data_IF_809078064669
#
_entry.id   IF_809078064669
#
_cell.length_a   1.000
_cell.length_b   1.000
_cell.length_c   1.000
_cell.angle_alpha   90.00
_cell.angle_beta   90.00
_cell.angle_gamma   90.00
#
_symmetry.space_group_name_H-M   'P 1'
#
loop_
_entity.id
_entity.type
_entity.pdbx_description
1 polymer ?
#
# COMPACT_ATOMS: atom_id res chain seq x y z
N UNK A 1 19.10 27.12 14.93
CA UNK A 1 18.62 27.64 15.78
C UNK A 1 17.82 26.16 16.63
N UNK A 2 18.04 25.72 17.39
CA UNK A 2 17.09 24.38 17.69
C UNK A 2 16.58 24.88 19.49
N UNK A 3 15.19 25.03 19.26
CA UNK A 3 13.72 25.22 19.55
C UNK A 3 13.94 23.94 20.66
N UNK A 4 14.65 24.64 22.31
CA UNK A 4 14.37 23.85 22.93
C UNK A 4 13.29 23.30 23.46
N UNK A 5 12.79 22.24 23.01
CA UNK A 5 11.44 21.82 23.39
C UNK A 5 10.97 21.68 25.01
N UNK A 6 9.79 22.47 25.04
CA UNK A 6 9.48 22.73 26.23
C UNK A 6 8.85 21.52 27.44
N UNK A 7 9.17 21.26 28.69
CA UNK A 7 8.64 20.46 29.39
C UNK A 7 6.99 20.03 29.32
N UNK A 8 6.21 20.60 28.91
CA UNK A 8 4.99 20.60 28.69
C UNK A 8 4.71 20.21 27.31
N UNK A 9 5.39 20.60 26.16
CA UNK A 9 5.78 19.39 24.55
C UNK A 9 6.20 18.21 25.21
N UNK A 10 6.93 17.80 25.60
CA UNK A 10 7.48 16.71 25.49
C UNK A 10 6.47 15.90 26.50
N UNK A 11 5.65 16.29 27.72
CA UNK A 11 4.88 15.50 28.24
C UNK A 11 3.61 15.42 27.44
N UNK A 12 3.09 16.21 26.74
CA UNK A 12 2.17 16.08 25.58
C UNK A 12 2.38 15.00 24.62
N UNK A 13 3.52 15.17 23.46
CA UNK A 13 3.88 13.95 23.13
C UNK A 13 3.76 12.65 24.12
N UNK A 14 4.29 12.70 25.13
CA UNK A 14 4.49 10.95 26.36
C UNK A 14 2.89 10.48 26.46
N UNK A 15 2.30 11.75 26.28
CA UNK A 15 0.67 11.11 26.71
C UNK A 15 -0.21 10.50 25.53
N UNK A 16 0.53 11.53 24.14
CA UNK A 16 -0.28 10.42 23.27
C UNK A 16 0.34 9.62 22.87
N UNK A 17 1.53 9.22 22.69
CA UNK A 17 2.25 8.01 22.41
C UNK A 17 1.87 6.87 23.16
N UNK A 18 1.65 7.25 24.86
CA UNK A 18 1.03 6.16 25.60
C UNK A 18 -0.80 6.09 25.08
N UNK A 19 -1.17 7.02 24.44
CA UNK A 19 -2.56 6.48 24.52
C UNK A 19 -2.35 6.02 23.40
N UNK A 20 -2.12 6.10 22.19
CA UNK A 20 -1.97 5.13 21.07
C UNK A 20 -1.09 4.31 20.92
N UNK A 21 -0.32 3.60 21.88
CA UNK A 21 0.97 2.45 21.76
C UNK A 21 0.50 1.58 23.13
N UNK A 22 -0.45 2.36 24.31
CA UNK A 22 -1.09 1.12 25.06
C UNK A 22 -2.00 0.11 24.68
N UNK A 23 -3.22 0.25 23.88
CA UNK A 23 -3.61 -0.80 23.19
C UNK A 23 -2.98 -1.90 22.90
N UNK A 24 -2.02 -1.55 22.05
CA UNK A 24 -0.80 -2.38 21.30
C UNK A 24 -0.59 -2.94 22.06
N UNK A 25 0.53 -2.59 23.01
CA UNK A 25 1.13 -2.76 24.10
C UNK A 25 -0.03 -4.33 25.03
N UNK A 26 -1.33 -4.02 25.41
CA UNK A 26 -1.73 -4.72 26.28
C UNK A 26 -2.04 -6.02 25.01
N UNK A 27 -2.42 -5.68 23.98
CA UNK A 27 -3.11 -6.75 23.24
C UNK A 27 -1.34 -7.90 22.84
N UNK A 28 -0.71 -7.40 22.73
CA UNK A 28 1.06 -7.94 22.77
C UNK A 28 1.14 -8.88 23.98
N UNK A 29 0.87 -8.06 25.12
CA UNK A 29 1.05 -9.24 26.42
C UNK A 29 0.11 -10.24 26.66
N UNK A 30 -1.47 -10.16 26.00
CA UNK A 30 -2.77 -10.59 26.16
C UNK A 30 -2.57 -11.81 24.75
N UNK A 31 -1.39 -11.75 24.36
CA UNK A 31 -1.06 -12.72 23.24
C UNK A 31 -0.52 -14.17 23.89
N UNK A 32 0.49 -13.60 24.82
CA UNK A 32 0.79 -15.00 25.43
C UNK A 32 0.06 -15.54 26.80
N UNK A 33 -1.31 -14.54 26.53
CA UNK A 33 -2.27 -15.88 27.94
C UNK A 33 -2.60 -17.10 27.98
N UNK A 34 -2.57 -17.69 28.86
CA UNK A 34 -3.16 -18.95 28.69
C UNK A 34 -4.80 -18.98 28.27
N UNK A 35 -5.47 -18.56 28.79
CA UNK A 35 -7.17 -18.47 28.58
C UNK A 35 -7.32 -17.13 26.98
N UNK A 36 -8.72 -17.54 26.14
CA UNK A 36 -8.85 -16.93 25.33
C UNK A 36 -9.14 -15.36 26.02
N UNK A 37 -9.55 -15.00 27.05
CA UNK A 37 -9.74 -13.76 27.94
C UNK A 37 -8.78 -12.43 27.73
N UNK A 38 -9.09 -11.70 26.84
CA UNK A 38 -8.58 -10.25 27.02
C UNK A 38 -9.19 -9.56 27.37
N UNK A 39 -9.58 -10.12 29.45
CA UNK A 39 -9.39 -9.25 30.56
C UNK A 39 -9.20 -9.36 31.57
N UNK A 40 -9.07 -10.68 31.66
CA UNK A 40 -8.07 -11.78 32.88
C UNK A 40 -6.71 -12.68 32.35
N UNK A 41 -5.53 -12.25 32.69
CA UNK A 41 -4.56 -12.72 32.87
C UNK A 41 -4.73 -14.13 33.21
N UNK A 42 -4.74 -15.13 32.74
CA UNK A 42 -4.70 -16.34 33.43
C UNK A 42 -3.23 -16.75 33.73
N UNK A 43 -2.25 -16.84 33.01
CA UNK A 43 -0.63 -17.43 32.84
C UNK A 43 0.02 -17.17 31.68
N UNK A 44 1.18 -17.24 31.51
CA UNK A 44 1.94 -16.96 30.48
C UNK A 44 1.94 -18.54 29.37
N UNK A 45 1.59 -18.14 28.51
CA UNK A 45 1.91 -19.52 27.42
C UNK A 45 2.10 -19.28 25.95
N UNK A 46 2.58 -20.17 25.01
CA UNK A 46 3.31 -20.15 23.58
C UNK A 46 2.27 -20.90 23.02
N UNK A 47 1.21 -21.71 23.42
CA UNK A 47 0.17 -22.36 22.85
C UNK A 47 -0.66 -21.61 21.27
N UNK A 48 -0.81 -19.99 21.73
CA UNK A 48 -1.16 -19.85 20.60
C UNK A 48 -0.64 -19.70 19.46
N UNK A 49 0.89 -18.92 19.21
CA UNK A 49 1.88 -19.36 18.63
C UNK A 49 2.25 -20.72 18.03
N UNK A 50 2.20 -21.41 18.58
CA UNK A 50 2.69 -22.88 18.17
C UNK A 50 1.02 -23.74 17.05
N UNK A 51 -0.38 -23.27 17.68
CA UNK A 51 -1.43 -23.69 17.07
C UNK A 51 -1.79 -22.73 15.63
N UNK A 52 -0.90 -21.47 15.68
CA UNK A 52 -0.94 -20.47 14.67
C UNK A 52 -0.17 -20.92 13.60
N UNK A 53 0.99 -21.66 14.03
CA UNK A 53 2.29 -22.22 13.26
C UNK A 53 1.64 -23.36 12.55
N UNK A 54 0.39 -24.20 13.25
CA UNK A 54 -0.09 -25.30 12.59
C UNK A 54 -1.04 -25.29 11.83
N UNK A 55 -1.37 -24.05 11.82
CA UNK A 55 -2.68 -23.83 11.26
C UNK A 55 -2.60 -23.50 9.37
N UNK A 56 -3.18 -24.79 8.97
CA UNK A 56 -3.18 -24.19 7.40
C UNK A 56 -3.68 -23.35 6.58
N UNK A 57 -5.16 -22.81 7.36
CA UNK A 57 -6.03 -21.94 6.96
C UNK A 57 -5.14 -20.43 7.02
N UNK A 58 -4.57 -20.31 8.15
CA UNK A 58 -3.84 -19.03 8.66
C UNK A 58 -2.49 -19.07 7.40
N UNK A 59 -1.55 -20.06 7.10
CA UNK A 59 -0.62 -20.18 6.38
C UNK A 59 -0.90 -19.92 4.72
N UNK A 60 -1.72 -20.50 4.83
CA UNK A 60 -2.40 -20.06 3.11
C UNK A 60 -2.95 -18.59 2.91
N UNK A 61 -3.61 -17.89 4.10
CA UNK A 61 -3.80 -16.84 4.37
C UNK A 61 -2.68 -15.84 4.32
N UNK A 62 -1.68 -15.96 5.17
CA UNK A 62 -0.28 -15.56 5.09
C UNK A 62 0.00 -15.40 3.51
N UNK A 63 0.41 -16.83 2.98
CA UNK A 63 0.92 -16.73 1.23
C UNK A 63 0.18 -15.92 0.45
N UNK A 64 -1.09 -15.58 0.70
CA UNK A 64 -1.56 -14.99 -0.50
C UNK A 64 -1.63 -13.53 -0.09
N UNK A 65 -1.35 -13.18 0.92
CA UNK A 65 -1.55 -11.96 1.32
C UNK A 65 0.03 -11.10 0.90
N UNK A 66 0.98 -11.90 1.33
CA UNK A 66 2.21 -11.61 0.79
C UNK A 66 2.67 -11.60 -0.33
N UNK A 67 2.07 -12.71 -1.32
CA UNK A 67 1.98 -13.02 -2.65
C UNK A 67 1.46 -11.87 -3.53
N UNK A 68 -0.27 -11.01 -3.38
CA UNK A 68 -0.79 -10.63 -3.86
C UNK A 68 -0.10 -8.77 -3.61
N UNK A 69 0.27 -9.15 -1.86
CA UNK A 69 1.38 -7.48 -1.64
C UNK A 69 2.54 -6.91 -2.56
N UNK A 70 3.31 -8.52 -2.53
CA UNK A 70 4.49 -8.43 -3.52
C UNK A 70 4.46 -7.76 -4.86
N UNK A 71 3.41 -8.56 -5.60
CA UNK A 71 3.23 -8.55 -6.79
C UNK A 71 1.83 -6.93 -7.07
N UNK A 72 1.72 -7.00 -6.25
CA UNK A 72 0.71 -5.44 -6.69
C UNK A 72 1.67 -4.42 -6.50
N UNK A 73 2.37 -4.46 -5.39
CA UNK A 73 3.47 -3.39 -5.26
C UNK A 73 4.20 -3.51 -6.64
N UNK A 74 4.91 -4.13 -6.84
CA UNK A 74 5.97 -4.15 -8.04
C UNK A 74 5.04 -3.62 -9.72
N UNK A 75 4.08 -4.29 -10.01
CA UNK A 75 3.27 -3.67 -11.04
C UNK A 75 3.15 -2.41 -10.62
N UNK A 76 2.13 -2.41 -9.54
CA UNK A 76 1.91 -0.56 -9.41
C UNK A 76 2.71 0.12 -9.09
N UNK A 77 3.79 -0.31 -8.66
CA UNK A 77 5.19 0.75 -8.66
C UNK A 77 5.72 1.09 -10.52
N UNK A 78 5.59 0.11 -11.04
CA UNK A 78 6.02 0.25 -12.91
C UNK A 78 4.83 0.76 -12.82
N UNK A 79 3.74 0.86 -13.24
CA UNK A 79 2.67 1.26 -13.96
C UNK A 79 2.55 2.99 -13.74
N UNK A 80 2.60 2.89 -11.73
CA UNK A 80 2.62 4.42 -11.69
C UNK A 80 3.59 5.15 -11.80
N UNK A 81 4.71 4.93 -11.71
CA UNK A 81 6.28 5.44 -12.29
C UNK A 81 5.70 5.63 -13.99
N UNK A 82 5.63 5.00 -14.60
CA UNK A 82 5.45 5.64 -16.39
C UNK A 82 3.98 6.28 -16.00
N UNK A 83 3.34 6.43 -15.70
CA UNK A 83 2.37 6.73 -15.63
C UNK A 83 2.69 8.55 -15.17
N UNK A 84 3.78 8.80 -14.36
CA UNK A 84 3.36 9.72 -13.35
C UNK A 84 4.61 10.49 -14.26
N UNK A 85 5.86 9.99 -14.92
CA UNK A 85 6.43 10.21 -15.86
C UNK A 85 5.99 10.92 -16.89
N UNK A 86 4.99 10.20 -17.70
CA UNK A 86 4.13 10.31 -18.60
C UNK A 86 3.20 11.90 -18.47
N UNK A 87 2.92 12.05 -17.53
CA UNK A 87 2.09 12.88 -16.82
C UNK A 87 2.65 14.49 -16.94
N UNK A 88 4.35 14.03 -16.62
CA UNK A 88 4.89 15.71 -17.02
C UNK A 88 5.16 16.26 -17.81
N UNK A 89 4.76 15.09 -19.09
CA UNK A 89 5.57 15.92 -20.09
C UNK A 89 4.11 16.09 -21.04
N UNK A 90 3.06 16.12 -20.41
CA UNK A 90 1.68 16.00 -21.10
C UNK A 90 0.78 17.32 -20.79
N UNK A 91 0.17 17.92 -21.73
CA UNK A 91 -0.71 19.37 -22.26
C UNK A 91 -1.44 19.10 -20.73
N UNK A 92 -1.85 20.56 -20.30
CA UNK A 92 -2.09 20.80 -19.08
C UNK A 92 -3.11 20.34 -18.84
N UNK A 93 -4.26 20.02 -19.97
CA UNK A 93 -5.59 19.57 -19.43
C UNK A 93 -5.88 18.29 -19.36
N UNK A 94 -4.96 17.21 -20.49
CA UNK A 94 -4.67 16.12 -19.75
C UNK A 94 -4.19 15.49 -18.93
N UNK A 95 -3.14 16.11 -18.22
CA UNK A 95 -2.78 16.34 -16.85
C UNK A 95 -3.23 16.40 -16.09
N UNK A 96 -4.54 17.60 -16.02
CA UNK A 96 -5.32 18.44 -14.46
C UNK A 96 -6.05 16.70 -14.54
N UNK A 97 -7.04 16.74 -16.14
CA UNK A 97 -7.91 15.71 -15.91
C UNK A 97 -7.48 14.12 -15.44
N UNK A 98 -6.21 13.40 -16.10
CA UNK A 98 -5.49 12.61 -15.50
C UNK A 98 -5.78 12.40 -14.00
N UNK A 99 -4.76 13.66 -13.38
CA UNK A 99 -4.42 13.51 -11.72
C UNK A 99 -6.05 13.48 -10.84
N UNK A 100 -6.99 14.44 -11.02
CA UNK A 100 -8.12 14.51 -10.50
C UNK A 100 -9.09 13.26 -10.96
N UNK A 101 -9.16 12.27 -11.47
CA UNK A 101 -9.36 10.92 -11.82
C UNK A 101 -8.46 9.93 -11.72
N UNK A 102 -6.91 10.04 -10.91
CA UNK A 102 -6.10 9.42 -10.18
C UNK A 102 -6.46 9.71 -8.60
N UNK A 103 -6.98 10.71 -8.18
CA UNK A 103 -7.17 10.90 -6.76
C UNK A 103 -8.63 10.22 -6.62
N UNK A 104 -9.74 10.40 -7.23
CA UNK A 104 -11.30 9.33 -7.40
C UNK A 104 -10.92 8.25 -5.93
N UNK A 105 -10.20 7.40 -6.46
CA UNK A 105 -9.97 6.24 -5.88
C UNK A 105 -9.21 6.76 -4.25
N UNK A 106 -8.55 7.68 -4.01
CA UNK A 106 -8.25 8.02 -2.62
C UNK A 106 -8.86 8.82 -1.90
N UNK A 107 -9.86 9.36 -2.40
CA UNK A 107 -10.44 10.14 -1.78
C UNK A 107 -12.00 9.27 -1.53
N UNK A 108 -12.57 8.69 -2.11
CA UNK A 108 -13.16 7.61 -2.43
C UNK A 108 -13.66 6.50 -0.59
N UNK A 109 -14.63 6.23 0.33
CA UNK A 109 -13.99 5.13 1.36
C UNK A 109 -14.39 3.81 0.26
N UNK A 110 -13.43 2.87 1.05
CA UNK A 110 -12.65 1.83 0.26
C UNK A 110 -14.16 0.79 -0.17
N UNK A 111 -15.21 0.72 0.73
CA UNK A 111 -16.14 -0.21 0.38
C UNK A 111 -16.89 0.35 -0.86
N UNK A 112 -16.64 1.91 -1.19
CA UNK A 112 -17.64 2.33 -2.32
C UNK A 112 -16.83 1.38 -3.48
N UNK A 113 -15.07 2.00 -3.72
CA UNK A 113 -14.56 0.94 -4.41
C UNK A 113 -14.09 -0.42 -4.42
N UNK A 114 -14.74 -0.90 -4.03
CA UNK A 114 -14.41 -2.62 -3.52
C UNK A 114 -15.99 -2.91 -4.17
N UNK A 115 -17.16 -2.50 -3.46
CA UNK A 115 -18.19 -2.32 -4.22
C UNK A 115 -18.28 -2.65 -5.51
N UNK A 116 -17.70 -1.09 -6.32
CA UNK A 116 -17.72 -0.98 -7.70
C UNK A 116 -16.59 -1.89 -8.36
N UNK A 117 -15.51 -2.33 -7.86
CA UNK A 117 -14.85 -3.40 -8.75
C UNK A 117 -15.40 -4.98 -8.59
N UNK A 118 -16.18 -5.02 -7.46
CA UNK A 118 -16.84 -6.12 -7.39
C UNK A 118 -17.89 -6.18 -8.60
N UNK A 119 -18.55 -4.88 -8.56
CA UNK A 119 -19.84 -5.38 -9.71
C UNK A 119 -19.17 -5.55 -11.11
N UNK A 120 -17.94 -4.42 -11.30
CA UNK A 120 -17.19 -4.84 -12.71
C UNK A 120 -16.45 -5.81 -12.72
N UNK A 121 -16.17 -6.28 -12.19
CA UNK A 121 -15.56 -7.95 -12.30
C UNK A 121 -16.94 -9.30 -12.69
N UNK A 122 -17.96 -8.77 -11.68
CA UNK A 122 -19.20 -9.78 -12.27
C UNK A 122 -19.85 -9.23 -13.74
N UNK A 123 -20.40 -8.40 -14.14
CA UNK A 123 -20.16 -7.50 -14.92
C UNK A 123 -19.67 -8.30 -16.20
N UNK A 124 -17.78 -8.41 -15.96
CA UNK A 124 -16.95 -8.90 -17.20
C UNK A 124 -16.85 -10.46 -17.13
N UNK A 125 -17.86 -10.93 -16.41
CA UNK A 125 -18.37 -12.59 -16.22
C UNK A 125 -16.70 -13.10 -15.61
N UNK A 126 -15.89 -12.16 -14.87
CA UNK A 126 -15.03 -13.12 -13.99
C UNK A 126 -15.21 -13.76 -12.64
N UNK A 127 -14.54 -14.98 -12.71
CA UNK A 127 -14.71 -15.51 -11.49
C UNK A 127 -13.81 -15.21 -10.64
N UNK A 128 -14.12 -14.91 -9.21
CA UNK A 128 -13.85 -14.16 -7.71
C UNK A 128 -12.74 -14.98 -7.58
N UNK A 129 -11.62 -14.64 -7.17
CA UNK A 129 -10.79 -15.48 -6.84
C UNK A 129 -8.86 -14.62 -6.44
N UNK A 130 -7.89 -15.25 -6.50
CA UNK A 130 -6.50 -14.89 -6.57
C UNK A 130 -6.44 -13.74 -7.43
N UNK A 131 -7.23 -14.12 -9.17
CA UNK A 131 -6.88 -12.94 -9.99
C UNK A 131 -7.43 -11.65 -9.43
N UNK A 132 -8.22 -11.51 -9.89
CA UNK A 132 -9.60 -10.28 -9.31
C UNK A 132 -8.96 -10.01 -7.98
N UNK A 133 -9.05 -10.37 -7.03
CA UNK A 133 -7.85 -9.73 -5.88
C UNK A 133 -6.34 -9.08 -6.25
N UNK A 134 -5.67 -9.68 -7.46
CA UNK A 134 -4.53 -9.17 -7.47
C UNK A 134 -4.97 -8.00 -8.49
N UNK A 135 -5.52 -7.71 -9.36
CA UNK A 135 -6.25 -6.60 -10.25
C UNK A 135 -6.84 -5.39 -9.53
N UNK A 136 -7.58 -5.57 -8.27
CA UNK A 136 -8.54 -5.09 -7.79
C UNK A 136 -6.97 -4.03 -6.78
N UNK A 137 -5.70 -5.03 -6.24
CA UNK A 137 -5.06 -4.56 -5.34
C UNK A 137 -4.04 -3.43 -6.73
N UNK A 138 -3.73 -3.96 -7.54
CA UNK A 138 -2.67 -3.28 -8.31
C UNK A 138 -4.02 -1.56 -8.76
N UNK A 139 -4.97 -1.56 -8.81
CA UNK A 139 -5.79 -0.61 -9.57
C UNK A 139 -5.71 0.49 -8.09
N UNK A 140 -6.03 -0.09 -7.09
CA UNK A 140 -6.31 1.15 -6.07
C UNK A 140 -4.83 1.81 -5.52
N UNK A 141 -4.05 0.75 -5.55
CA UNK A 141 -2.41 1.04 -5.26
C UNK A 141 -1.96 1.99 -6.22
N UNK A 142 -1.95 1.64 -7.28
CA UNK A 142 -1.42 2.76 -8.64
C UNK A 142 -1.73 3.54 -8.36
N UNK A 143 -2.74 4.80 -7.84
CA UNK A 143 -3.15 5.87 -7.79
C UNK A 143 -1.96 6.50 -6.42
N UNK A 144 -1.17 5.46 -5.40
CA UNK A 144 -0.57 6.27 -4.27
C UNK A 144 0.59 6.13 -4.79
N UNK A 145 1.47 5.16 -5.71
CA UNK A 145 2.56 5.71 -6.69
C UNK A 145 2.88 7.01 -7.29
N UNK A 146 1.58 6.92 -8.06
CA UNK A 146 1.62 8.36 -9.08
C UNK A 146 1.45 9.76 -8.25
N UNK A 147 0.96 9.66 -7.03
CA UNK A 147 0.81 10.59 -5.89
C UNK A 147 2.58 10.40 -5.45
N UNK A 148 3.13 9.85 -4.98
CA UNK A 148 4.35 9.96 -4.52
C UNK A 148 5.05 10.31 -5.69
N UNK A 149 5.15 9.67 -6.80
CA UNK A 149 6.16 9.56 -7.37
C UNK A 149 6.30 10.98 -8.37
N UNK A 150 5.21 11.14 -8.95
CA UNK A 150 4.84 12.83 -10.07
C UNK A 150 4.81 14.16 -9.40
N UNK A 151 5.01 14.65 -8.23
CA UNK A 151 5.65 15.65 -7.65
C UNK A 151 7.39 15.80 -7.40
N UNK A 152 8.01 14.42 -7.58
CA UNK A 152 9.14 14.75 -7.34
C UNK A 152 9.57 14.69 -9.10
N UNK A 153 8.95 14.16 -10.23
CA UNK A 153 9.13 13.97 -11.75
C UNK A 153 9.28 15.67 -11.85
N UNK A 154 7.97 16.17 -11.33
CA UNK A 154 7.83 17.60 -11.67
C UNK A 154 8.78 18.45 -11.07
N UNK A 155 9.02 18.25 -10.55
CA UNK A 155 10.36 19.04 -9.89
C UNK A 155 11.69 19.00 -10.53
N UNK A 156 12.04 17.76 -11.58
CA UNK A 156 13.28 18.07 -11.94
C UNK A 156 13.15 18.92 -13.06
N UNK A 157 14.88 19.30 -13.44
CA UNK A 157 14.25 20.51 -14.47
C UNK A 157 14.17 19.65 -15.96
N UNK A 158 13.44 19.96 -16.67
CA UNK A 158 12.97 19.52 -18.10
C UNK A 158 13.81 19.46 -18.87
N UNK A 159 15.10 19.98 -18.92
CA UNK A 159 15.76 20.05 -19.77
C UNK A 159 16.89 18.09 -19.76
N UNK A 160 17.03 18.29 -18.46
CA UNK A 160 17.86 16.98 -17.96
C UNK A 160 17.57 16.00 -19.11
N UNK A 161 16.72 15.60 -19.27
CA UNK A 161 16.68 14.38 -21.23
C UNK A 161 17.19 15.04 -21.93
N UNK A 162 17.00 16.05 -22.33
CA UNK A 162 17.73 16.98 -23.65
C UNK A 162 18.90 16.91 -23.47
N UNK A 163 19.68 17.30 -22.51
CA UNK A 163 21.24 17.16 -22.01
C UNK A 163 21.74 16.14 -22.06
N UNK A 164 21.05 15.08 -21.47
CA UNK A 164 22.21 13.80 -22.08
C UNK A 164 21.93 13.16 -23.03
N UNK A 165 20.45 13.30 -23.90
CA UNK A 165 20.53 13.18 -25.44
C UNK A 165 21.29 13.82 -26.26
N UNK A 166 22.05 15.39 -26.00
CA UNK A 166 22.78 16.21 -26.78
C UNK A 166 24.38 15.39 -26.15
N UNK A 167 24.57 14.54 -25.30
CA UNK A 167 25.58 13.71 -25.22
C UNK A 167 25.43 12.34 -25.41
N UNK A 168 24.14 12.35 -26.50
CA UNK A 168 24.58 10.81 -27.28
C UNK A 168 24.22 9.17 -26.78
N UNK A 169 22.88 10.30 -25.56
CA UNK A 169 22.44 8.92 -24.62
C UNK A 169 20.82 9.05 -25.80
N UNK A 170 20.50 7.91 -25.69
CA UNK A 170 19.05 7.82 -26.43
C UNK A 170 18.17 8.15 -25.55
N UNK A 171 16.48 8.14 -26.13
CA UNK A 171 15.64 8.45 -24.81
C UNK A 171 15.71 7.36 -23.94
N UNK A 172 15.53 6.24 -24.22
CA UNK A 172 15.52 5.03 -23.09
C UNK A 172 16.50 5.25 -21.99
N UNK A 173 18.24 5.26 -22.57
CA UNK A 173 19.11 5.49 -21.85
C UNK A 173 19.04 7.02 -20.66
N UNK A 174 18.58 8.19 -21.21
CA UNK A 174 17.77 9.61 -20.85
C UNK A 174 16.95 9.20 -19.32
N UNK A 175 15.74 8.56 -19.92
CA UNK A 175 15.07 8.36 -18.79
C UNK A 175 15.45 7.21 -17.81
N UNK A 176 16.08 5.72 -18.20
CA UNK A 176 16.75 5.25 -17.45
C UNK A 176 17.99 5.12 -16.47
N UNK A 177 18.80 6.14 -16.64
CA UNK A 177 20.17 6.32 -16.40
C UNK A 177 20.41 7.70 -16.12
N UNK A 178 19.08 8.27 -16.38
CA UNK A 178 19.48 9.96 -15.42
C UNK A 178 18.10 10.50 -14.94
N UNK A 179 16.98 10.11 -15.49
CA UNK A 179 15.61 10.62 -14.78
C UNK A 179 14.97 9.68 -13.83
N UNK A 180 15.14 8.18 -13.88
CA UNK A 180 14.67 7.09 -12.54
C UNK A 180 15.60 7.32 -12.14
N UNK A 181 17.14 7.44 -11.57
CA UNK A 181 18.00 7.53 -10.52
C UNK A 181 17.67 8.49 -9.72
N UNK A 182 17.06 10.03 -10.45
CA UNK A 182 16.94 11.21 -10.16
C UNK A 182 15.57 11.26 -9.00
N UNK A 183 14.66 10.42 -9.37
CA UNK A 183 13.26 9.88 -8.39
C UNK A 183 13.25 8.44 -7.90
N UNK A 184 14.59 7.45 -7.35
CA UNK A 184 14.73 6.66 -7.12
C UNK A 184 13.88 6.93 -5.35
N UNK A 185 14.37 7.88 -4.84
CA UNK A 185 13.50 7.65 -3.66
C UNK A 185 12.20 7.78 -3.42
N UNK A 186 11.37 8.50 -4.42
CA UNK A 186 10.27 8.71 -4.53
C UNK A 186 9.30 7.57 -5.20
N UNK A 187 10.17 6.75 -5.93
CA UNK A 187 9.59 5.34 -6.30
C UNK A 187 9.80 4.62 -5.37
N UNK A 188 10.75 4.25 -4.34
CA UNK A 188 10.68 3.39 -3.18
C UNK A 188 9.80 3.66 -2.22
N UNK A 189 8.93 4.97 -1.77
CA UNK A 189 8.51 5.27 -1.09
C UNK A 189 6.72 5.33 -1.25
N UNK A 190 6.68 5.18 -3.26
CA UNK A 190 5.20 4.98 -3.20
C UNK A 190 5.23 3.24 -3.34
N UNK A 191 6.35 2.69 -3.78
CA UNK A 191 6.54 1.19 -3.20
C UNK A 191 6.00 0.54 -2.08
N UNK A 192 6.99 1.41 -0.94
CA UNK A 192 6.16 0.79 0.50
C UNK A 192 4.97 1.60 0.44
N UNK A 193 4.62 2.34 0.07
CA UNK A 193 2.86 2.59 0.19
C UNK A 193 1.77 1.78 -0.24
N UNK A 194 2.26 1.66 -1.91
CA UNK A 194 1.78 0.27 -1.93
C UNK A 194 1.47 -0.68 -1.54
N UNK A 195 2.80 -1.73 -1.11
CA UNK A 195 2.48 -2.50 -0.18
C UNK A 195 1.70 -2.46 0.82
N UNK A 196 2.28 -1.40 1.50
CA UNK A 196 1.57 -1.40 3.17
C UNK A 196 -0.09 -1.17 2.93
N UNK A 197 -0.63 -0.15 1.72
CA UNK A 197 -2.38 -0.54 1.76
C UNK A 197 -2.78 -1.47 1.00
N UNK A 198 -1.92 -2.70 0.20
CA UNK A 198 -2.18 -4.14 -0.54
C UNK A 198 -1.93 -4.89 0.69
N UNK A 199 -0.87 -5.04 1.40
CA UNK A 199 -0.75 -6.13 2.67
C UNK A 199 -1.95 -5.81 3.99
N UNK A 200 -2.37 -4.86 4.40
CA UNK A 200 -3.00 -4.46 5.25
C UNK A 200 -4.79 -4.67 4.75
N UNK A 201 -4.80 -4.60 3.59
CA UNK A 201 -6.35 -4.32 3.03
C UNK A 201 -7.25 -6.21 3.68
N UNK A 202 -8.46 -5.59 3.81
CA UNK A 202 -9.69 -6.08 4.20
C UNK A 202 -10.97 -5.69 3.48
N UNK A 203 -11.06 -4.47 3.34
CA UNK A 203 -12.26 -4.35 2.52
C UNK A 203 -12.40 -4.53 1.31
N UNK A 204 -11.52 -4.56 0.54
CA UNK A 204 -11.30 -4.39 -1.15
C UNK A 204 -11.21 -6.38 -1.10
N UNK A 205 -10.07 -6.96 -0.71
CA UNK A 205 -9.89 -7.98 -0.77
C UNK A 205 -11.16 -8.79 -0.94
N UNK A 206 -12.09 -8.62 0.82
CA UNK A 206 -13.50 -9.75 0.62
C UNK A 206 -14.66 -9.27 0.38
N UNK A 207 -14.65 -8.16 -1.13
CA UNK A 207 -15.54 -8.37 -1.83
C UNK A 207 -15.23 -8.98 -3.14
N UNK A 208 -14.04 -8.99 -3.78
CA UNK A 208 -13.10 -9.37 -4.85
C UNK A 208 -12.81 -10.97 -4.89
N UNK A 209 -12.50 -11.50 -3.90
CA UNK A 209 -11.27 -12.45 -3.49
C UNK A 209 -12.16 -13.55 -3.81
N UNK A 210 -14.21 -13.53 -3.34
CA UNK A 210 -14.36 -14.81 -3.45
C UNK A 210 -14.48 -15.99 -2.42
N UNK A 211 -15.55 -17.50 -2.96
CA UNK A 211 -15.16 -18.44 -2.20
C UNK A 211 -13.10 -19.10 -2.26
N UNK A 212 -13.01 -19.24 -1.26
CA UNK A 212 -11.56 -20.27 -0.85
C UNK A 212 -10.70 -19.36 -1.14
N UNK A 213 -10.30 -18.28 -1.50
CA UNK A 213 -9.41 -17.12 -1.28
C UNK A 213 -9.54 -16.41 -0.03
N UNK A 214 -8.64 -16.42 0.61
CA UNK A 214 -8.44 -15.38 1.54
C UNK A 214 -7.41 -14.83 2.10
N UNK A 215 -6.77 -13.65 2.48
CA UNK A 215 -6.22 -12.84 2.74
C UNK A 215 -5.48 -12.73 4.31
N UNK A 216 -5.08 -12.78 4.87
CA UNK A 216 -4.45 -12.98 6.27
C UNK A 216 -5.73 -11.51 7.32
N UNK A 217 -5.79 -10.81 6.27
CA UNK A 217 -6.86 -9.48 7.33
C UNK A 217 -8.40 -10.14 7.19
N UNK A 218 -8.79 -11.51 6.05
CA UNK A 218 -10.05 -11.55 6.00
C UNK A 218 -9.96 -12.52 7.24
N UNK A 219 -8.85 -13.39 7.42
CA UNK A 219 -9.12 -14.80 8.35
C UNK A 219 -8.85 -14.17 9.99
N UNK A 220 -8.42 -13.21 9.73
CA UNK A 220 -8.46 -12.46 11.21
C UNK A 220 -9.52 -11.86 11.85
N UNK A 221 -10.35 -11.73 10.63
CA UNK A 221 -11.96 -10.65 11.10
C UNK A 221 -13.10 -11.16 10.74
N UNK A 222 -13.05 -12.44 10.33
CA UNK A 222 -13.89 -13.67 10.09
C UNK A 222 -13.74 -14.53 11.14
#
# INVERSE_FOLDING_TARGET
MQRKTSFFQRFYVAICLVFFYLPILVTMIFSFNSSKSLTRFTGFSMRWYTELLHNTEVSKAVYVSVTIAILATVISTVLGTITAIGLSKSRKVLKETLLNINNLPILNPDIVTAIGLMLLFSSLGFRKGYFTMLLAHISFCTPYVITSVYPKVRSLDPNLANAAMDLGATPFQALTKVIVPMIKDSIFAGALLAFTMSFDDFVISYFVSGNGVKNISIVVLI
#
